data_IF_946862910896
#
_entry.id   IF_946862910896
#
_cell.length_a   1.000
_cell.length_b   1.000
_cell.length_c   1.000
_cell.angle_alpha   90.00
_cell.angle_beta   90.00
_cell.angle_gamma   90.00
#
_symmetry.space_group_name_H-M   'P 1'
#
loop_
_entity.id
_entity.type
_entity.pdbx_description
1 polymer ?
#
# COMPACT_ATOMS: atom_id res chain seq x y z
N UNK A 1 12.49 23.25 11.77
CA UNK A 1 12.06 21.95 10.78
C UNK A 1 11.77 20.49 12.03
N UNK A 2 12.74 20.33 12.66
CA UNK A 2 12.48 19.16 13.87
C UNK A 2 11.27 19.23 14.72
N UNK A 3 11.22 20.67 15.29
CA UNK A 3 10.10 21.03 16.18
C UNK A 3 8.51 20.69 15.30
N UNK A 4 8.50 21.26 14.40
CA UNK A 4 7.70 21.36 13.24
C UNK A 4 6.69 19.85 12.81
N UNK A 5 8.33 18.62 12.53
CA UNK A 5 7.81 17.51 12.46
C UNK A 5 7.45 16.61 13.26
N UNK A 6 8.10 16.75 14.37
CA UNK A 6 7.25 15.60 15.86
C UNK A 6 6.46 16.58 16.84
N UNK A 7 5.94 18.02 16.40
CA UNK A 7 5.49 18.15 16.94
C UNK A 7 5.58 18.79 18.83
N UNK A 8 4.88 19.03 19.53
CA UNK A 8 5.40 19.31 20.79
C UNK A 8 5.31 18.10 21.73
N UNK A 9 6.19 18.00 22.98
CA UNK A 9 6.82 17.06 23.33
C UNK A 9 7.73 16.12 22.64
N UNK A 10 8.33 16.58 21.30
CA UNK A 10 9.12 16.04 20.78
C UNK A 10 11.02 15.70 21.84
N UNK A 11 10.84 16.53 23.17
CA UNK A 11 12.39 16.03 23.30
C UNK A 11 11.68 14.51 24.19
N UNK A 12 10.43 14.84 24.99
CA UNK A 12 10.24 13.31 25.31
C UNK A 12 10.26 12.26 24.38
N UNK A 13 9.36 12.61 23.49
CA UNK A 13 9.22 10.90 22.16
C UNK A 13 10.70 10.78 21.95
N UNK A 14 11.53 11.54 21.85
CA UNK A 14 13.12 11.38 21.28
C UNK A 14 13.74 10.80 22.45
N UNK A 15 13.61 11.20 23.73
CA UNK A 15 13.89 10.27 24.65
C UNK A 15 13.38 8.56 25.04
N UNK A 16 12.12 8.87 24.61
CA UNK A 16 11.63 7.31 24.99
C UNK A 16 12.01 6.62 23.49
N UNK A 17 12.24 6.88 22.28
CA UNK A 17 12.65 5.84 21.16
C UNK A 17 13.38 7.14 20.08
N UNK A 18 14.44 7.20 20.14
CA UNK A 18 15.27 7.99 19.88
C UNK A 18 15.64 7.78 18.08
N UNK A 19 14.88 6.61 17.55
CA UNK A 19 14.88 6.68 15.91
C UNK A 19 13.79 7.61 15.38
N UNK A 20 12.81 8.17 16.19
CA UNK A 20 12.02 9.06 15.72
C UNK A 20 12.62 10.12 15.33
N UNK A 21 13.68 10.39 15.30
CA UNK A 21 14.62 11.47 14.42
C UNK A 21 14.74 11.11 13.12
N UNK A 22 13.99 9.95 12.29
CA UNK A 22 13.79 9.82 10.88
C UNK A 22 12.58 10.44 10.58
N UNK A 23 11.94 10.76 10.73
CA UNK A 23 10.45 10.94 10.63
C UNK A 23 11.06 12.62 10.14
N UNK A 24 11.73 13.43 10.54
CA UNK A 24 12.52 14.52 10.41
C UNK A 24 12.91 14.80 8.88
N UNK A 25 12.41 15.34 7.86
CA UNK A 25 12.80 15.52 6.94
C UNK A 25 14.46 15.73 6.47
N UNK A 26 14.64 14.75 5.45
CA UNK A 26 16.54 15.00 5.42
C UNK A 26 17.32 14.14 6.52
N UNK A 27 16.70 13.51 7.63
CA UNK A 27 18.01 12.60 8.17
C UNK A 27 17.85 11.50 7.43
N UNK A 28 19.19 10.73 8.06
CA UNK A 28 19.62 9.70 7.35
C UNK A 28 19.66 8.42 8.87
N UNK A 29 19.37 7.09 8.27
CA UNK A 29 19.41 6.15 9.42
C UNK A 29 20.69 6.02 10.28
N UNK A 30 21.96 6.60 9.33
CA UNK A 30 23.17 6.65 10.38
C UNK A 30 23.38 7.66 11.55
N UNK A 31 23.09 9.29 10.78
CA UNK A 31 22.61 10.17 11.62
C UNK A 31 21.76 9.61 13.23
N UNK A 32 20.62 9.17 12.89
CA UNK A 32 19.61 8.63 14.06
C UNK A 32 20.37 7.41 15.08
N UNK A 33 21.23 6.54 13.88
CA UNK A 33 21.96 5.74 14.84
C UNK A 33 23.31 6.40 15.84
N UNK A 34 23.53 7.25 15.07
CA UNK A 34 24.54 8.46 15.89
C UNK A 34 23.73 9.34 17.45
N UNK A 35 22.65 9.71 17.13
CA UNK A 35 21.99 9.91 17.95
C UNK A 35 21.14 9.17 18.96
N UNK A 36 20.89 7.84 19.16
CA UNK A 36 20.54 6.56 19.90
C UNK A 36 21.68 6.56 20.32
N UNK A 37 22.90 6.06 19.78
CA UNK A 37 23.89 5.55 20.29
C UNK A 37 24.67 6.80 21.68
N UNK A 38 24.69 8.33 20.77
CA UNK A 38 24.63 9.29 21.86
C UNK A 38 23.71 9.31 23.30
N UNK A 39 22.71 8.93 23.46
CA UNK A 39 21.66 8.94 24.46
C UNK A 39 21.09 7.97 25.23
N UNK A 40 21.31 6.44 24.48
CA UNK A 40 21.13 5.37 24.61
C UNK A 40 22.91 4.54 25.30
N UNK A 41 23.43 5.16 25.12
CA UNK A 41 24.75 4.31 25.38
C UNK A 41 25.35 2.73 24.92
N UNK A 42 25.27 2.31 25.92
CA UNK A 42 25.75 0.83 25.91
C UNK A 42 24.20 0.27 25.28
N UNK A 43 22.81 0.26 25.54
CA UNK A 43 21.79 -0.01 25.71
C UNK A 43 21.59 0.29 24.22
N UNK A 44 21.92 1.03 23.18
CA UNK A 44 21.96 0.84 21.92
C UNK A 44 22.17 -0.14 21.15
N UNK A 45 21.50 -1.60 20.90
CA UNK A 45 21.57 -2.35 20.02
C UNK A 45 21.12 -2.50 18.80
N UNK A 46 22.16 -2.83 17.48
CA UNK A 46 21.61 -3.30 15.93
C UNK A 46 20.29 -4.26 16.35
N UNK A 47 20.01 -4.69 17.19
CA UNK A 47 18.62 -5.57 17.28
C UNK A 47 17.55 -4.86 17.88
N UNK A 48 18.03 -3.81 18.41
CA UNK A 48 16.78 -2.80 18.91
C UNK A 48 15.05 -2.56 17.94
N UNK A 49 14.10 -3.01 18.40
CA UNK A 49 12.79 -2.88 17.99
C UNK A 49 12.55 -1.30 17.09
N UNK A 50 12.65 -0.64 18.14
CA UNK A 50 12.38 0.76 17.55
C UNK A 50 13.96 1.11 16.26
N UNK A 51 14.38 0.80 16.31
CA UNK A 51 15.56 0.83 14.93
C UNK A 51 14.71 0.17 13.74
N UNK A 52 14.43 -0.87 14.40
CA UNK A 52 13.96 -1.43 12.71
C UNK A 52 12.86 -1.44 12.42
N UNK A 53 11.89 -0.82 13.09
CA UNK A 53 10.33 -0.30 13.12
C UNK A 53 10.47 1.31 11.89
N UNK A 54 11.65 2.07 12.75
CA UNK A 54 11.54 3.46 12.38
C UNK A 54 12.40 3.30 10.89
N UNK A 55 13.51 2.51 10.90
CA UNK A 55 13.90 2.34 9.35
C UNK A 55 12.41 1.67 8.09
N UNK A 56 12.04 1.38 8.35
CA UNK A 56 10.47 0.50 7.74
C UNK A 56 9.65 1.62 7.22
N UNK A 57 9.92 2.49 8.28
CA UNK A 57 8.68 3.92 8.26
C UNK A 57 9.66 4.90 7.14
N UNK A 58 11.47 4.97 7.45
CA UNK A 58 11.85 5.66 6.86
C UNK A 58 11.78 5.24 4.98
N UNK A 59 11.83 4.03 5.13
CA UNK A 59 12.08 3.61 3.59
C UNK A 59 10.87 3.71 2.82
N UNK A 60 9.64 3.48 3.46
CA UNK A 60 8.70 3.92 2.89
C UNK A 60 8.07 5.53 2.60
N UNK A 61 8.67 6.29 3.35
CA UNK A 61 8.98 7.97 3.30
C UNK A 61 9.78 7.67 1.75
N UNK A 62 11.11 7.19 2.12
CA UNK A 62 11.41 7.47 0.77
C UNK A 62 10.88 6.65 -0.67
N UNK A 63 10.03 5.81 -0.93
CA UNK A 63 9.25 5.22 -1.73
C UNK A 63 8.34 6.65 -2.09
N UNK A 64 7.72 7.12 -1.26
CA UNK A 64 6.26 8.19 -1.67
C UNK A 64 7.58 9.59 -2.10
N UNK A 65 8.67 10.00 -1.74
CA UNK A 65 9.40 10.84 -2.43
C UNK A 65 9.61 10.62 -3.40
N UNK A 66 9.93 9.16 -4.27
CA UNK A 66 10.20 8.47 -5.28
C UNK A 66 8.85 8.21 -6.23
N UNK A 67 7.94 8.75 -5.45
CA UNK A 67 6.40 8.93 -6.32
C UNK A 67 6.10 7.18 -6.20
N UNK A 68 5.65 6.16 -5.12
CA UNK A 68 5.07 5.03 -5.20
C UNK A 68 4.41 5.33 -3.66
N UNK A 69 3.09 5.07 -3.85
CA UNK A 69 2.20 5.02 -2.45
C UNK A 69 2.48 3.53 -1.48
N UNK A 70 2.92 2.85 -2.08
CA UNK A 70 2.87 1.45 -1.37
C UNK A 70 4.36 0.66 -2.09
N UNK A 71 4.58 -0.38 -1.24
CA UNK A 71 6.16 -1.19 -1.39
C UNK A 71 5.39 -3.00 -1.91
N UNK A 72 5.88 -3.68 -2.59
CA UNK A 72 5.93 -5.15 -2.80
C UNK A 72 6.76 -5.22 -1.09
N UNK A 73 6.14 -6.40 -0.40
CA UNK A 73 6.74 -6.63 0.86
C UNK A 73 8.10 -7.14 0.64
N UNK A 74 7.88 -7.75 -0.30
CA UNK A 74 9.97 -8.58 -0.47
C UNK A 74 10.45 -7.30 -0.75
N UNK A 75 10.57 -6.58 -1.27
CA UNK A 75 10.91 -5.33 -1.88
C UNK A 75 11.14 -4.59 -0.33
N UNK A 76 10.26 -4.51 0.14
CA UNK A 76 10.91 -3.91 1.62
C UNK A 76 11.77 -4.42 2.28
N UNK A 77 11.48 -5.76 2.51
CA UNK A 77 12.27 -6.95 3.12
C UNK A 77 13.62 -6.76 2.97
N UNK A 78 13.70 -7.08 1.57
CA UNK A 78 14.90 -6.67 1.03
C UNK A 78 15.83 -5.34 1.12
N UNK A 79 15.33 -4.37 1.23
CA UNK A 79 15.68 -2.88 1.66
C UNK A 79 15.95 -3.04 2.64
N UNK A 80 15.32 -3.67 3.88
CA UNK A 80 15.84 -3.71 5.50
C UNK A 80 16.67 -4.27 5.19
N UNK A 81 16.85 -5.67 5.10
CA UNK A 81 18.30 -6.51 5.05
C UNK A 81 19.79 -5.75 4.57
N UNK A 82 19.33 -5.19 3.56
CA UNK A 82 20.57 -3.75 2.63
C UNK A 82 21.08 -2.87 4.18
N UNK A 83 20.06 -2.78 5.11
CA UNK A 83 20.26 -2.02 5.84
C UNK A 83 20.65 -2.43 7.70
N UNK A 84 21.14 -3.70 7.53
CA UNK A 84 21.61 -4.64 8.51
C UNK A 84 20.41 -4.49 9.68
N UNK A 85 18.78 -4.47 9.38
CA UNK A 85 18.03 -5.03 9.67
C UNK A 85 17.87 -6.37 10.46
N UNK A 86 18.34 -6.56 11.87
CA UNK A 86 18.38 -7.87 11.80
C UNK A 86 17.12 -9.10 11.73
N UNK A 87 16.15 -8.84 11.55
CA UNK A 87 14.80 -9.47 11.60
C UNK A 87 14.12 -8.24 10.60
N UNK A 88 13.79 -8.68 9.36
CA UNK A 88 13.15 -7.28 8.48
C UNK A 88 11.55 -7.70 8.77
N UNK A 89 11.04 -9.08 8.94
CA UNK A 89 10.08 -9.25 8.96
C UNK A 89 9.12 -8.69 10.09
N UNK A 90 10.24 -9.00 11.44
CA UNK A 90 9.93 -8.10 12.73
C UNK A 90 9.47 -6.78 12.96
N UNK A 91 10.41 -6.18 11.62
CA UNK A 91 10.42 -4.66 11.59
C UNK A 91 9.20 -4.49 11.06
N UNK A 92 8.84 -5.20 9.82
CA UNK A 92 7.41 -4.79 9.06
C UNK A 92 6.22 -4.97 10.31
N UNK A 93 6.44 -6.14 10.68
CA UNK A 93 4.93 -6.04 11.67
C UNK A 93 5.11 -5.12 12.52
N UNK A 94 5.83 -5.03 13.17
CA UNK A 94 5.92 -4.13 14.14
C UNK A 94 5.61 -2.86 14.14
N UNK A 95 5.83 -2.25 12.45
CA UNK A 95 5.49 -0.92 12.56
C UNK A 95 3.80 -0.74 11.63
N UNK A 96 3.43 -2.04 11.46
CA UNK A 96 1.72 -2.70 11.02
C UNK A 96 1.34 -2.58 12.49
N UNK A 97 1.82 -3.17 13.50
CA UNK A 97 1.47 -3.05 14.97
C UNK A 97 1.07 -1.65 15.70
N UNK A 98 1.73 -0.71 15.44
CA UNK A 98 2.13 0.51 15.75
C UNK A 98 1.41 1.28 15.18
N UNK A 99 0.38 1.04 13.81
CA UNK A 99 0.00 1.26 12.98
C UNK A 99 0.69 2.40 12.11
N UNK A 100 1.89 2.61 12.01
CA UNK A 100 2.55 3.64 11.30
C UNK A 100 2.39 3.14 9.13
N UNK A 101 1.79 1.89 9.22
CA UNK A 101 1.89 1.48 7.77
C UNK A 101 0.43 0.72 7.66
N UNK A 102 0.22 0.64 6.73
CA UNK A 102 -1.25 -0.74 6.25
C UNK A 102 -0.61 -1.90 5.02
N UNK A 103 -0.94 -2.69 5.40
CA UNK A 103 -1.16 -3.88 4.39
C UNK A 103 -2.60 -3.67 3.07
N UNK A 104 -1.84 -4.37 2.32
CA UNK A 104 -2.77 -4.06 1.06
C UNK A 104 -2.46 -5.25 0.63
N UNK A 105 -4.21 -5.99 -0.05
CA UNK A 105 -3.24 -7.38 -0.87
C UNK A 105 -4.03 -6.71 -2.31
N UNK A 106 -2.86 -6.96 -3.46
CA UNK A 106 -3.55 -6.51 -4.78
C UNK A 106 -3.47 -7.89 -6.12
N UNK A 107 -5.02 -8.28 -6.10
CA UNK A 107 -4.87 -9.33 -7.16
C UNK A 107 -4.54 -8.64 -7.72
N UNK A 108 -3.51 -10.15 -8.58
CA UNK A 108 -2.69 -10.03 -9.88
C UNK A 108 -3.23 -10.92 -11.21
N UNK A 109 -3.97 -9.94 -11.90
CA UNK A 109 -4.72 -10.29 -13.25
C UNK A 109 -3.57 -10.84 -14.27
N UNK A 110 -3.62 -11.99 -14.34
CA UNK A 110 -3.23 -12.77 -15.68
C UNK A 110 -2.02 -13.75 -15.52
N UNK A 111 -2.35 -14.74 -14.39
CA UNK A 111 -1.74 -15.97 -13.98
C UNK A 111 -2.61 -16.98 -13.98
N UNK A 112 -3.29 -16.73 -15.32
CA UNK A 112 -3.82 -18.66 -15.71
C UNK A 112 -3.02 -19.33 -15.95
N UNK A 113 -2.66 -20.27 -14.78
CA UNK A 113 -1.64 -21.66 -14.56
C UNK A 113 -2.40 -22.42 -15.70
N UNK A 114 -1.69 -22.76 -17.00
CA UNK A 114 -2.58 -23.88 -17.66
C UNK A 114 -2.96 -25.03 -16.73
N UNK A 115 -4.25 -25.22 -16.64
CA UNK A 115 -4.23 -26.47 -16.16
C UNK A 115 -4.50 -27.27 -17.32
N UNK A 116 -4.00 -28.73 -17.28
CA UNK A 116 -3.90 -29.32 -18.64
C UNK A 116 -5.41 -29.54 -18.78
N UNK A 117 -5.71 -29.19 -20.21
CA UNK A 117 -7.20 -29.45 -20.87
C UNK A 117 -7.47 -30.98 -20.95
N UNK A 118 -8.43 -31.67 -20.08
CA UNK A 118 -8.36 -32.89 -20.16
C UNK A 118 -9.60 -32.23 -21.60
N UNK A 119 -9.73 -32.16 -22.49
CA UNK A 119 -10.42 -32.93 -23.70
C UNK A 119 -11.02 -34.83 -23.37
N UNK A 120 -12.05 -35.18 -22.51
CA UNK A 120 -12.79 -36.09 -22.83
C UNK A 120 -13.81 -35.90 -23.36
N UNK A 121 -14.06 -36.28 -24.53
CA UNK A 121 -15.21 -36.67 -25.36
C UNK A 121 -16.15 -37.68 -24.22
N UNK A 122 -17.09 -37.23 -23.95
CA UNK A 122 -18.35 -37.53 -23.06
C UNK A 122 -18.29 -39.01 -23.64
N UNK A 123 -17.91 -40.46 -23.45
CA UNK A 123 -18.68 -41.78 -23.43
C UNK A 123 -19.77 -41.96 -22.65
N UNK A 124 -21.07 -42.10 -23.11
CA UNK A 124 -22.00 -42.48 -22.25
C UNK A 124 -21.96 -43.62 -21.31
N UNK A 125 -22.19 -43.80 -20.55
CA UNK A 125 -22.61 -45.46 -19.64
C UNK A 125 -22.26 -45.07 -18.14
N UNK A 126 -23.77 -45.05 -17.54
CA UNK A 126 -24.26 -45.55 -16.61
C UNK A 126 -23.60 -46.60 -15.21
N UNK A 127 -22.83 -47.00 -13.96
CA UNK A 127 -23.98 -47.31 -13.19
C UNK A 127 -22.86 -46.90 -12.05
N UNK A 128 -23.41 -46.30 -10.80
CA UNK A 128 -23.52 -46.90 -9.41
C UNK A 128 -22.56 -46.47 -8.31
N UNK A 129 -22.78 -45.79 -6.95
CA UNK A 129 -22.49 -45.61 -5.63
C UNK A 129 -22.47 -44.58 -5.26
N UNK A 130 -23.29 -44.39 -3.89
CA UNK A 130 -23.50 -43.30 -3.35
C UNK A 130 -21.61 -42.62 -3.28
N UNK A 131 -21.47 -41.32 -2.55
CA UNK A 131 -20.69 -40.71 -2.06
C UNK A 131 -21.16 -39.34 -2.17
N UNK A 132 -21.40 -38.21 -0.76
CA UNK A 132 -21.45 -36.62 -1.55
C UNK A 132 -20.49 -36.11 -2.10
N UNK A 133 -21.04 -35.26 -2.88
CA UNK A 133 -20.06 -34.30 -4.08
C UNK A 133 -20.08 -33.55 -3.37
N UNK A 134 -18.54 -33.40 -3.19
CA UNK A 134 -17.41 -32.38 -3.31
C UNK A 134 -17.91 -31.46 -5.20
N UNK A 135 -18.00 -30.68 -5.13
CA UNK A 135 -18.09 -30.04 -6.25
C UNK A 135 -16.93 -29.53 -6.67
N UNK A 136 -16.18 -30.04 -7.14
CA UNK A 136 -14.78 -29.30 -7.53
C UNK A 136 -14.90 -28.57 -8.54
N UNK A 137 -15.42 -27.23 -7.91
CA UNK A 137 -16.12 -25.95 -8.83
C UNK A 137 -15.02 -25.25 -7.71
N UNK A 138 -14.20 -25.25 -7.45
CA UNK A 138 -12.73 -24.80 -6.68
C UNK A 138 -11.75 -23.79 -7.81
N UNK A 139 -12.88 -22.24 -7.78
CA UNK A 139 -12.10 -21.36 -8.52
C UNK A 139 -10.26 -21.43 -8.24
N UNK A 140 -9.77 -21.19 -8.95
CA UNK A 140 -8.32 -21.11 -8.49
C UNK A 140 -8.13 -19.65 -8.09
N UNK A 141 -7.23 -20.56 -7.11
CA UNK A 141 -6.85 -18.82 -5.71
C UNK A 141 -6.18 -18.35 -6.72
N UNK A 142 -6.71 -16.60 -7.23
CA UNK A 142 -5.68 -15.74 -7.58
C UNK A 142 -4.52 -15.45 -6.94
N UNK A 143 -3.15 -15.31 -7.44
CA UNK A 143 -2.06 -15.08 -6.88
C UNK A 143 -2.37 -13.56 -6.81
N UNK A 144 -2.05 -13.52 -5.44
CA UNK A 144 -2.12 -11.79 -4.63
C UNK A 144 -0.61 -10.82 -3.95
N UNK A 145 -0.33 -10.04 -4.27
CA UNK A 145 0.79 -9.51 -4.38
C UNK A 145 0.67 -8.80 -3.30
N UNK A 146 1.04 -8.28 -1.64
CA UNK A 146 1.01 -8.39 -0.40
C UNK A 146 1.75 -6.75 -0.94
N UNK A 147 1.06 -5.59 -0.27
CA UNK A 147 1.98 -4.50 -0.49
C UNK A 147 1.84 -3.45 0.94
N UNK A 148 2.78 -3.36 1.34
CA UNK A 148 2.85 -2.53 2.60
C UNK A 148 2.92 -0.63 2.40
N UNK A 149 1.51 0.22 2.35
CA UNK A 149 1.87 1.52 2.43
C UNK A 149 2.02 2.10 3.84
N UNK A 150 2.62 3.47 3.53
CA UNK A 150 2.43 4.43 4.83
C UNK A 150 1.01 4.78 5.16
N UNK A 151 0.59 4.30 6.51
CA UNK A 151 -0.91 4.87 7.10
C UNK A 151 -1.54 6.22 6.53
N UNK A 152 -0.74 7.31 6.83
CA UNK A 152 -1.22 8.35 6.04
C UNK A 152 -1.41 8.36 5.01
N UNK A 153 -0.68 8.26 4.05
CA UNK A 153 -1.11 7.66 1.97
C UNK A 153 -2.05 6.41 1.77
N UNK A 154 -2.06 5.85 2.28
CA UNK A 154 -2.65 4.86 2.20
C UNK A 154 -4.38 5.44 3.00
N UNK A 155 -4.63 5.91 3.79
CA UNK A 155 -6.12 6.62 3.89
C UNK A 155 -6.70 7.55 2.85
N UNK A 156 -5.40 8.25 2.87
CA UNK A 156 -5.64 9.41 1.92
C UNK A 156 -6.11 8.80 0.55
N UNK A 157 -5.53 7.54 -0.18
CA UNK A 157 -6.11 7.35 -1.01
C UNK A 157 -7.23 5.88 -1.18
N UNK A 158 -7.37 5.89 0.11
CA UNK A 158 -8.70 5.45 -0.37
C UNK A 158 -10.07 6.00 0.22
N UNK A 159 -9.50 7.45 0.74
CA UNK A 159 -10.86 8.94 0.50
C UNK A 159 -10.68 8.95 -0.87
N UNK A 160 -9.40 8.92 -1.19
CA UNK A 160 -9.98 9.33 -2.63
C UNK A 160 -10.12 8.35 -3.95
N UNK A 161 -10.33 7.12 -3.65
CA UNK A 161 -11.37 5.86 -4.43
C UNK A 161 -12.16 6.34 -4.13
N UNK A 162 -12.61 6.18 -2.89
CA UNK A 162 -13.97 6.49 -2.36
C UNK A 162 -14.77 7.85 -2.84
N UNK A 163 -13.79 8.28 -2.75
CA UNK A 163 -14.42 9.96 -3.56
C UNK A 163 -14.78 9.69 -4.79
N UNK A 164 -13.86 9.01 -5.99
CA UNK A 164 -14.16 8.53 -7.51
C UNK A 164 -15.45 7.72 -7.41
N UNK A 165 -15.07 6.82 -6.72
CA UNK A 165 -16.24 5.54 -7.01
C UNK A 165 -17.89 6.68 -6.52
N UNK A 166 -18.13 7.56 -5.63
CA UNK A 166 -19.06 8.40 -5.31
C UNK A 166 -19.46 9.70 -6.96
N UNK A 167 -18.40 9.74 -7.30
CA UNK A 167 -18.49 10.85 -8.38
C UNK A 167 -19.17 9.68 -9.38
N UNK A 168 -18.35 9.01 -9.87
CA UNK A 168 -18.83 8.04 -10.78
C UNK A 168 -20.18 7.66 -11.04
N UNK A 169 -20.34 7.27 -9.89
CA UNK A 169 -22.53 7.25 -8.78
C UNK A 169 -23.27 7.88 -9.25
N UNK A 170 -22.94 9.32 -9.24
CA UNK A 170 -23.39 10.05 -8.80
C UNK A 170 -23.57 10.73 -10.70
N UNK A 171 -23.51 10.73 -11.47
CA UNK A 171 -24.11 10.81 -13.12
C UNK A 171 -24.97 9.94 -13.59
N UNK A 172 -25.83 10.66 -13.96
CA UNK A 172 -27.29 9.90 -14.69
C UNK A 172 -26.81 8.95 -15.27
N UNK A 173 -27.06 7.74 -14.74
CA UNK A 173 -27.28 5.81 -15.81
C UNK A 173 -27.56 6.93 -17.16
N UNK A 174 -27.33 6.49 -18.18
CA UNK A 174 -28.11 6.29 -19.77
C UNK A 174 -29.09 5.35 -19.79
N UNK A 175 -30.48 5.59 -18.83
CA UNK A 175 -31.32 5.07 -19.43
C UNK A 175 -32.87 5.76 -19.85
N UNK A 176 -32.66 6.50 -20.58
CA UNK A 176 -33.85 6.96 -21.20
C UNK A 176 -33.07 7.18 -22.92
N UNK A 177 -33.81 6.18 -23.50
CA UNK A 177 -33.38 5.71 -25.20
C UNK A 177 -33.55 6.74 -26.50
N UNK A 178 -33.56 8.68 -25.85
CA UNK A 178 -33.67 9.39 -26.75
C UNK A 178 -33.59 10.37 -26.73
N UNK A 179 -32.31 10.52 -25.55
CA UNK A 179 -30.82 11.86 -26.05
C UNK A 179 -30.23 11.51 -26.40
N UNK A 180 -29.86 11.61 -27.56
CA UNK A 180 -28.38 12.26 -28.39
C UNK A 180 -27.77 13.30 -27.44
N UNK A 181 -26.95 12.40 -26.36
CA UNK A 181 -25.96 13.65 -25.12
C UNK A 181 -25.22 14.15 -26.35
N UNK A 182 -25.11 15.34 -26.30
CA UNK A 182 -24.28 16.10 -27.11
C UNK A 182 -22.78 15.91 -26.36
N UNK A 183 -21.72 15.32 -26.85
CA UNK A 183 -20.54 15.46 -26.26
C UNK A 183 -19.94 16.32 -25.36
N UNK A 184 -19.89 16.31 -24.13
CA UNK A 184 -20.21 17.60 -23.28
C UNK A 184 -18.70 18.31 -23.35
N UNK A 185 -19.09 19.45 -23.69
CA UNK A 185 -18.04 20.80 -23.59
C UNK A 185 -17.07 20.75 -22.61
N UNK A 186 -15.83 19.60 -22.57
CA UNK A 186 -14.77 19.52 -21.67
C UNK A 186 -14.05 20.74 -21.66
N UNK A 187 -13.72 21.21 -22.37
CA UNK A 187 -12.83 22.50 -22.28
C UNK A 187 -13.64 23.58 -21.94
N UNK A 188 -14.76 24.06 -21.34
CA UNK A 188 -15.69 24.75 -21.02
C UNK A 188 -15.50 24.36 -19.56
N UNK A 189 -15.67 22.71 -18.84
CA UNK A 189 -15.41 22.64 -17.77
C UNK A 189 -14.34 22.59 -17.23
N UNK A 190 -13.22 22.25 -17.93
CA UNK A 190 -11.63 22.19 -17.66
C UNK A 190 -10.98 23.79 -17.02
N UNK A 191 -12.14 24.77 -17.99
CA UNK A 191 -11.84 26.22 -17.62
C UNK A 191 -12.43 26.52 -16.72
N UNK A 192 -13.98 26.48 -16.09
CA UNK A 192 -14.33 26.49 -15.12
C UNK A 192 -13.78 25.69 -13.86
N UNK A 193 -12.96 24.68 -13.66
CA UNK A 193 -12.42 23.56 -12.96
C UNK A 193 -10.96 24.64 -12.62
N UNK A 194 -10.23 24.41 -11.20
CA UNK A 194 -9.15 24.55 -10.53
C UNK A 194 -7.95 23.44 -10.51
N UNK A 195 -6.92 24.36 -10.76
CA UNK A 195 -6.23 23.09 -10.52
C UNK A 195 -5.34 21.67 -11.32
N UNK A 196 -5.12 20.77 -10.40
CA UNK A 196 -5.50 19.43 -11.08
C UNK A 196 -7.13 18.68 -11.43
N UNK A 197 -7.92 18.97 -11.04
CA UNK A 197 -9.25 19.05 -11.35
C UNK A 197 -9.15 19.31 -12.62
N UNK A 198 -8.59 20.79 -13.51
CA UNK A 198 -8.60 21.52 -14.82
C UNK A 198 -8.13 20.51 -15.72
N UNK A 199 -6.84 19.73 -15.18
CA UNK A 199 -5.66 18.91 -16.15
C UNK A 199 -6.51 17.67 -16.34
N UNK A 200 -7.21 16.79 -15.30
CA UNK A 200 -8.05 15.80 -15.29
C UNK A 200 -9.03 16.07 -16.32
N UNK A 201 -9.65 16.70 -16.50
CA UNK A 201 -10.78 17.17 -17.51
C UNK A 201 -10.20 17.19 -18.88
N UNK A 202 -9.26 17.79 -19.08
CA UNK A 202 -8.79 17.92 -20.34
C UNK A 202 -7.78 16.63 -20.70
N UNK A 203 -7.72 15.95 -20.06
CA UNK A 203 -7.18 14.62 -20.02
C UNK A 203 -8.05 13.64 -20.84
N UNK A 204 -9.33 13.67 -20.48
CA UNK A 204 -10.58 13.00 -20.94
C UNK A 204 -10.70 13.63 -22.89
#
# INVERSE_FOLDING_TARGET
>A
PTAAALGDGADGQLRADPWQLLRVPGVRPEQADGFARALLGAQCGPDDERRGRAITVWLLEQAAVAGHAALDVATLIAALGQRAVPDPDAAVQGALAEGDALVFQDALEGTEVPGPRTDVEATRGEAGGEDGAVGEDAEPERPVRVLIGLERYALAEESLADGLARLINSLPKETDDTRELESPDWEAAATQASGSAAELIRAV
#
